data_IF_927519742351
#
_entry.id   IF_927519742351
#
_cell.length_a   1.000
_cell.length_b   1.000
_cell.length_c   1.000
_cell.angle_alpha   90.00
_cell.angle_beta   90.00
_cell.angle_gamma   90.00
#
_symmetry.space_group_name_H-M   'P 1'
#
loop_
_entity.id
_entity.type
_entity.pdbx_description
1 polymer ?
#
# COMPACT_ATOMS: atom_id res chain seq x y z
N UNK A 1 -9.65 -16.02 -19.76
CA UNK A 1 -9.03 -14.63 -19.48
C UNK A 1 -8.06 -14.78 -18.45
N UNK A 2 -6.86 -14.81 -18.49
CA UNK A 2 -6.07 -14.65 -17.38
C UNK A 2 -5.90 -13.42 -16.76
N UNK A 3 -5.89 -12.94 -15.08
CA UNK A 3 -5.98 -11.73 -14.48
C UNK A 3 -4.72 -11.84 -13.68
N UNK A 4 -4.07 -11.21 -14.14
CA UNK A 4 -2.66 -10.73 -13.24
C UNK A 4 -3.01 -10.05 -11.79
N UNK A 5 -3.07 -10.47 -10.73
CA UNK A 5 -3.17 -9.61 -9.60
C UNK A 5 -1.75 -8.89 -9.09
N UNK A 6 -1.64 -7.27 -9.29
CA UNK A 6 -0.52 -6.89 -8.67
C UNK A 6 -0.99 -5.98 -7.22
N UNK A 7 -0.02 -6.08 -6.30
CA UNK A 7 -0.01 -5.24 -4.86
C UNK A 7 0.86 -4.14 -4.96
N UNK A 8 0.79 -2.77 -5.27
CA UNK A 8 1.29 -1.83 -5.07
C UNK A 8 1.23 -0.54 -4.29
N UNK A 9 1.67 0.46 -4.32
CA UNK A 9 1.88 1.23 -3.82
C UNK A 9 1.64 2.71 -4.63
N UNK A 10 2.67 2.56 -5.72
CA UNK A 10 3.18 3.28 -6.92
C UNK A 10 3.60 5.02 -6.43
N UNK A 11 4.31 4.84 -5.13
CA UNK A 11 4.98 6.05 -4.28
C UNK A 11 6.69 6.54 -4.93
N UNK A 12 6.41 7.62 -5.67
CA UNK A 12 5.83 7.08 -7.39
C UNK A 12 5.31 6.03 -8.28
N UNK A 13 5.01 6.32 -9.19
CA UNK A 13 5.05 5.06 -10.26
C UNK A 13 6.74 4.73 -10.68
N UNK A 14 7.21 3.74 -10.63
CA UNK A 14 8.88 3.75 -11.52
C UNK A 14 9.03 2.70 -12.61
N UNK A 15 10.25 2.75 -12.97
CA UNK A 15 10.98 1.47 -14.09
C UNK A 15 10.59 0.09 -13.39
N UNK A 16 10.97 0.21 -12.28
CA UNK A 16 10.58 -1.21 -11.52
C UNK A 16 9.47 -1.43 -11.64
N UNK A 17 8.42 -0.89 -11.25
CA UNK A 17 6.84 -1.35 -11.52
C UNK A 17 6.13 -2.00 -12.95
N UNK A 18 6.96 -0.97 -13.70
CA UNK A 18 6.92 -1.84 -15.40
C UNK A 18 7.85 -2.43 -15.52
N UNK A 19 8.87 -2.85 -14.94
CA UNK A 19 9.45 -4.45 -15.41
C UNK A 19 8.53 -5.42 -14.86
N UNK A 20 8.58 -5.21 -13.18
CA UNK A 20 7.58 -5.69 -12.76
C UNK A 20 5.79 -6.50 -13.90
N UNK A 21 5.43 -5.33 -14.09
CA UNK A 21 4.71 -5.35 -14.83
C UNK A 21 4.17 -6.58 -16.22
N UNK A 22 6.01 -6.10 -17.31
CA UNK A 22 6.27 -6.91 -18.24
C UNK A 22 6.30 -8.58 -17.93
N UNK A 23 7.52 -8.60 -16.71
CA UNK A 23 7.67 -9.78 -16.39
C UNK A 23 6.76 -10.61 -15.81
N UNK A 24 5.56 -10.19 -14.96
CA UNK A 24 4.21 -10.82 -14.96
C UNK A 24 3.53 -11.55 -16.02
N UNK A 25 3.43 -10.43 -17.18
CA UNK A 25 2.71 -11.18 -18.24
C UNK A 25 3.45 -12.25 -18.92
N UNK A 26 5.06 -11.80 -18.86
CA UNK A 26 6.06 -13.06 -19.70
C UNK A 26 5.74 -14.28 -18.67
N UNK A 27 5.93 -14.26 -17.57
CA UNK A 27 5.44 -15.92 -17.06
C UNK A 27 4.05 -16.04 -17.12
N UNK A 28 3.36 -15.64 -17.20
CA UNK A 28 1.91 -16.09 -16.94
C UNK A 28 1.92 -16.60 -18.28
N UNK A 29 2.87 -16.27 -19.81
CA UNK A 29 2.65 -17.06 -20.79
C UNK A 29 1.71 -16.42 -21.86
N UNK A 30 1.23 -15.30 -21.45
CA UNK A 30 -0.67 -14.46 -21.82
C UNK A 30 0.05 -13.32 -22.55
N UNK A 31 0.62 -12.78 -23.47
CA UNK A 31 0.34 -11.75 -23.66
C UNK A 31 -0.99 -10.71 -23.56
N UNK A 32 -2.13 -11.48 -23.69
CA UNK A 32 -3.76 -10.60 -23.54
C UNK A 32 -3.89 -10.78 -22.06
N UNK A 33 -3.04 -11.02 -21.18
CA UNK A 33 -3.31 -11.13 -19.94
C UNK A 33 -3.60 -9.66 -19.42
N UNK A 34 -4.84 -9.65 -18.68
CA UNK A 34 -4.88 -8.23 -17.91
C UNK A 34 -4.24 -8.06 -16.85
N UNK A 35 -4.02 -7.10 -16.41
CA UNK A 35 -3.00 -6.60 -15.32
C UNK A 35 -3.92 -5.94 -14.52
N UNK A 36 -4.53 -6.15 -13.22
CA UNK A 36 -5.30 -5.62 -12.09
C UNK A 36 -4.11 -5.01 -11.03
N UNK A 37 -4.18 -4.10 -10.56
CA UNK A 37 -3.74 -3.96 -9.38
C UNK A 37 -4.42 -2.90 -8.03
N UNK A 38 -4.06 -3.67 -6.89
CA UNK A 38 -4.16 -2.88 -6.20
C UNK A 38 -3.65 -2.17 -5.65
N UNK A 39 -3.66 -0.51 -5.37
CA UNK A 39 -3.01 -0.16 -4.67
C UNK A 39 -3.06 1.13 -3.93
N UNK A 40 -2.33 1.33 -3.01
CA UNK A 40 -2.54 2.43 -1.75
C UNK A 40 -3.59 3.95 -1.93
N UNK A 41 -4.06 4.26 -1.82
CA UNK A 41 -4.81 5.49 -1.45
C UNK A 41 -3.94 6.65 -1.34
N UNK A 42 -4.49 7.86 -0.19
CA UNK A 42 -3.75 8.52 -0.22
C UNK A 42 -2.60 8.88 0.84
N UNK A 43 -2.53 7.75 1.54
CA UNK A 43 -1.66 6.78 2.44
C UNK A 43 -1.33 5.59 2.46
N UNK A 44 0.27 5.62 2.59
CA UNK A 44 0.86 4.57 2.39
C UNK A 44 1.23 3.37 3.37
N UNK A 45 1.61 2.41 2.89
CA UNK A 45 2.05 1.37 4.05
C UNK A 45 2.71 1.72 5.34
N UNK A 46 3.84 2.74 4.92
CA UNK A 46 4.96 3.15 6.02
C UNK A 46 3.88 4.42 6.98
N UNK A 47 2.80 4.74 6.49
CA UNK A 47 1.87 5.94 7.03
C UNK A 47 2.35 7.43 6.42
N UNK A 48 3.33 7.66 5.42
CA UNK A 48 3.46 8.82 5.06
C UNK A 48 2.36 9.25 3.78
N UNK A 49 2.37 10.33 3.42
CA UNK A 49 1.13 11.01 2.67
C UNK A 49 2.15 10.39 1.30
N UNK A 50 0.99 9.87 0.05
CA UNK A 50 1.21 9.76 -1.23
C UNK A 50 1.94 10.82 -1.79
N UNK A 51 3.05 10.80 -2.99
CA UNK A 51 3.79 11.79 -3.21
C UNK A 51 2.76 12.71 -4.28
N UNK A 52 1.94 11.95 -4.76
CA UNK A 52 0.71 12.50 -5.73
C UNK A 52 -0.72 11.43 -5.68
N UNK A 53 -1.71 12.64 -5.90
CA UNK A 53 -2.92 11.99 -5.68
C UNK A 53 -3.05 10.31 -6.20
N UNK A 54 -3.97 9.71 -5.73
CA UNK A 54 -4.12 8.24 -6.32
C UNK A 54 -4.87 8.07 -7.56
N UNK A 55 -5.73 8.99 -8.26
CA UNK A 55 -5.83 9.09 -9.53
C UNK A 55 -4.65 9.87 -10.68
N UNK A 56 -3.94 10.32 -10.25
CA UNK A 56 -2.73 10.41 -10.87
C UNK A 56 -1.90 9.33 -10.76
N UNK A 57 -1.63 8.52 -9.74
CA UNK A 57 -1.13 7.29 -9.59
C UNK A 57 -2.17 6.26 -10.29
N UNK A 58 -2.82 5.79 -10.64
CA UNK A 58 -3.21 5.23 -11.07
C UNK A 58 -3.62 5.52 -12.81
N UNK A 59 -3.23 6.45 -13.53
CA UNK A 59 -3.35 7.00 -14.40
C UNK A 59 -1.49 6.48 -15.46
N UNK A 60 -0.93 6.93 -14.24
CA UNK A 60 0.45 6.73 -14.45
C UNK A 60 0.51 5.18 -14.84
N UNK A 61 0.07 4.30 -13.76
CA UNK A 61 -0.35 2.82 -13.88
C UNK A 61 -0.68 2.24 -15.19
N UNK A 62 -1.75 2.67 -15.34
CA UNK A 62 -2.44 2.30 -16.77
C UNK A 62 -2.05 3.03 -18.04
N UNK A 63 -1.10 3.69 -17.75
CA UNK A 63 -0.32 4.57 -19.28
C UNK A 63 0.80 3.51 -18.93
N UNK A 64 0.85 2.52 -18.21
CA UNK A 64 2.54 1.84 -18.04
C UNK A 64 1.80 0.71 -18.12
N UNK A 65 0.67 0.07 -18.09
CA UNK A 65 0.56 -1.40 -18.68
C UNK A 65 -0.01 -2.29 -17.60
N UNK A 66 -0.49 -1.69 -16.49
CA UNK A 66 -2.24 -1.92 -16.02
C UNK A 66 -3.28 -1.63 -16.61
N UNK A 67 -4.35 -2.78 -16.42
CA UNK A 67 -5.52 -2.15 -17.42
C UNK A 67 -6.93 -2.09 -16.77
N UNK A 68 -6.48 -2.43 -15.00
CA UNK A 68 -7.24 -2.14 -14.10
C UNK A 68 -6.58 -1.56 -12.71
N UNK A 69 -7.05 -0.45 -12.14
CA UNK A 69 -6.24 -0.18 -11.16
C UNK A 69 -7.54 0.15 -9.82
N UNK A 70 -7.55 -0.52 -8.85
CA UNK A 70 -8.99 -0.70 -7.64
C UNK A 70 -7.77 -0.15 -6.33
N UNK A 71 -8.41 0.98 -5.56
CA UNK A 71 -8.35 1.00 -4.64
C UNK A 71 -8.03 0.31 -3.38
N UNK A 72 -7.23 0.00 -2.56
CA UNK A 72 -6.96 -0.58 -1.01
C UNK A 72 -7.66 0.39 -0.11
N UNK A 73 -8.68 0.30 1.01
CA UNK A 73 -9.01 0.95 1.93
C UNK A 73 -7.94 1.54 2.51
N UNK A 74 -7.81 2.93 3.46
CA UNK A 74 -7.29 3.30 4.12
C UNK A 74 -6.75 2.25 5.71
N UNK A 75 -7.64 1.63 5.89
CA UNK A 75 -7.72 0.53 7.34
C UNK A 75 -6.73 -0.25 6.38
N UNK A 76 -6.58 -0.83 5.45
CA UNK A 76 -5.65 -1.97 5.06
C UNK A 76 -3.93 -0.77 4.56
N UNK A 77 -4.39 -0.13 3.75
CA UNK A 77 -3.44 0.45 2.81
C UNK A 77 -2.18 1.04 4.64
N UNK A 78 -2.66 1.63 4.89
CA UNK A 78 -2.11 2.62 6.10
C UNK A 78 -2.03 1.43 7.20
N UNK A 79 -1.47 0.20 7.66
CA UNK A 79 -1.78 -0.95 8.04
C UNK A 79 0.17 -1.36 8.24
N UNK A 80 0.10 -2.23 9.07
CA UNK A 80 1.30 -3.48 9.00
C UNK A 80 1.04 -4.22 8.35
N UNK A 81 2.13 -4.77 7.81
CA UNK A 81 2.73 -5.87 6.63
C UNK A 81 1.67 -6.97 6.43
N UNK A 82 1.27 -7.72 7.83
CA UNK A 82 0.10 -9.03 7.33
C UNK A 82 -0.91 -8.03 7.29
N UNK A 83 -1.79 -6.87 7.69
CA UNK A 83 -2.89 -6.80 7.65
C UNK A 83 -3.27 -6.01 6.32
N UNK A 84 -1.88 -5.30 5.92
CA UNK A 84 -1.73 -4.61 4.37
C UNK A 84 -1.89 -5.84 3.28
N UNK A 85 -1.03 -6.90 3.46
CA UNK A 85 -1.16 -8.01 2.44
C UNK A 85 -2.76 -8.41 2.91
N UNK A 86 -3.19 -9.16 3.50
CA UNK A 86 -4.22 -9.81 3.79
C UNK A 86 -5.40 -8.79 2.91
N UNK A 87 -5.70 -7.94 3.54
CA UNK A 87 -6.59 -6.71 3.00
C UNK A 87 -6.74 -6.47 1.25
N UNK A 88 -5.33 -6.54 0.99
CA UNK A 88 -5.03 -6.60 -0.33
C UNK A 88 -5.36 -7.84 -1.36
N UNK A 89 -4.60 -9.18 -0.57
CA UNK A 89 -5.30 -10.52 -1.54
C UNK A 89 -6.56 -10.67 -1.62
N UNK A 90 -6.83 -10.77 0.08
CA UNK A 90 -8.68 -10.25 -0.39
C UNK A 90 -9.35 -9.83 -1.32
N UNK A 91 -9.09 -8.31 -1.61
CA UNK A 91 -9.59 -7.57 -2.40
C UNK A 91 -9.51 -7.78 -3.38
N UNK A 92 -8.67 -8.55 -3.83
CA UNK A 92 -8.15 -9.03 -5.44
C UNK A 92 -9.29 -10.80 -5.51
N UNK A 93 -9.02 -11.19 -4.43
CA UNK A 93 -10.06 -12.57 -4.42
C UNK A 93 -11.17 -12.20 -3.80
N UNK A 94 -11.59 -11.61 -3.89
CA UNK A 94 -13.86 -10.98 -3.95
C UNK A 94 -13.86 -10.52 -5.37
N UNK A 95 -12.62 -9.89 -6.08
CA UNK A 95 -12.94 -9.38 -7.59
C UNK A 95 -13.94 -10.79 -8.31
N UNK A 96 -13.06 -12.16 -8.36
CA UNK A 96 -13.63 -13.15 -8.71
C UNK A 96 -13.11 -13.48 -10.18
N UNK A 97 -12.28 -12.52 -10.36
CA UNK A 97 -11.46 -12.96 -12.05
C UNK A 97 -10.13 -13.01 -11.75
N UNK A 98 -9.14 -12.37 -10.68
CA UNK A 98 -7.89 -12.71 -10.31
C UNK A 98 -7.58 -14.08 -10.55
N UNK A 99 -6.95 -14.41 -11.62
CA UNK A 99 -6.06 -16.10 -11.51
C UNK A 99 -4.42 -16.13 -10.99
N UNK A 100 -3.67 -15.28 -10.75
CA UNK A 100 -2.79 -15.31 -10.60
C UNK A 100 -2.41 -13.99 -9.91
N UNK A 101 -1.09 -13.76 -9.01
CA UNK A 101 -0.63 -13.12 -7.96
C UNK A 101 0.86 -12.76 -8.62
N UNK A 102 1.40 -11.43 -8.48
CA UNK A 102 2.82 -11.51 -9.47
C UNK A 102 2.81 -10.13 -8.52
N UNK A 103 4.32 -10.14 -7.67
CA UNK A 103 5.13 -9.47 -6.63
C UNK A 103 6.75 -9.70 -7.04
N UNK A 104 6.86 -8.65 -6.48
CA UNK A 104 8.66 -8.64 -6.47
C UNK A 104 9.44 -8.82 -5.24
N UNK A 105 10.32 -9.27 -5.18
CA UNK A 105 11.22 -10.50 -4.22
C UNK A 105 12.47 -9.45 -4.27
N UNK A 106 13.46 -9.80 -2.96
CA UNK A 106 14.57 -9.00 -2.82
C UNK A 106 15.87 -10.28 -2.27
N UNK A 107 14.86 -11.18 -2.20
CA UNK A 107 15.61 -12.48 -1.44
C UNK A 107 16.28 -13.41 -2.61
N UNK A 108 17.50 -14.15 -2.70
CA UNK A 108 18.64 -14.78 -3.65
C UNK A 108 17.95 -15.82 -4.18
N UNK A 109 17.01 -16.64 -2.97
CA UNK A 109 16.13 -17.37 -3.74
C UNK A 109 14.89 -17.66 -3.26
N UNK A 110 13.59 -17.14 -4.03
CA UNK A 110 12.48 -17.08 -3.66
C UNK A 110 11.76 -18.26 -3.45
N UNK A 111 12.12 -19.34 -3.53
CA UNK A 111 11.44 -20.47 -3.39
C UNK A 111 11.20 -20.50 -1.57
N UNK A 112 12.32 -20.11 -0.93
CA UNK A 112 12.30 -20.58 0.59
C UNK A 112 11.14 -19.13 1.06
N UNK A 113 10.77 -18.74 0.03
CA UNK A 113 9.12 -17.63 1.25
C UNK A 113 8.32 -19.14 0.60
N UNK A 114 8.06 -19.78 0.08
CA UNK A 114 7.02 -20.74 0.22
C UNK A 114 7.01 -21.69 1.14
N UNK A 115 8.39 -22.24 1.26
CA UNK A 115 7.92 -22.83 2.58
C UNK A 115 8.02 -21.85 3.95
N UNK A 116 8.54 -20.64 3.87
CA UNK A 116 8.15 -20.34 4.94
C UNK A 116 7.09 -19.74 4.89
N UNK A 117 6.33 -19.79 4.24
CA UNK A 117 4.67 -19.31 4.34
C UNK A 117 3.92 -20.36 5.39
N UNK A 118 4.48 -21.60 5.44
CA UNK A 118 3.91 -22.58 6.43
C UNK A 118 4.48 -23.05 7.87
N UNK A 119 5.38 -22.01 7.86
CA UNK A 119 6.06 -21.51 9.07
C UNK A 119 4.93 -20.74 10.45
N UNK A 120 5.42 -21.28 11.30
CA UNK A 120 4.24 -20.18 12.39
C UNK A 120 5.60 -19.82 13.50
N UNK A 121 5.37 -18.70 13.37
CA UNK A 121 7.07 -18.00 14.12
C UNK A 121 6.69 -19.05 15.78
N UNK A 122 7.77 -18.80 16.29
CA UNK A 122 7.91 -19.21 17.58
C UNK A 122 7.60 -18.38 19.02
N UNK A 123 6.11 -18.75 19.66
CA UNK A 123 5.42 -17.71 20.48
C UNK A 123 6.57 -17.45 21.57
N UNK A 124 7.51 -18.28 22.46
CA UNK A 124 8.68 -18.07 23.32
C UNK A 124 9.63 -17.19 22.66
N UNK A 125 10.13 -17.32 21.78
CA UNK A 125 10.90 -16.34 20.84
C UNK A 125 10.73 -15.12 20.86
N UNK A 126 9.64 -15.15 20.48
CA UNK A 126 8.86 -13.56 19.96
C UNK A 126 8.51 -12.95 21.47
N UNK A 127 7.90 -13.77 21.95
CA UNK A 127 7.48 -13.12 23.03
C UNK A 127 8.95 -12.30 24.08
N UNK A 128 10.20 -13.26 24.07
CA UNK A 128 11.31 -12.98 24.36
C UNK A 128 12.28 -12.38 23.94
N UNK A 129 12.35 -12.18 22.75
CA UNK A 129 13.22 -10.93 21.81
C UNK A 129 12.26 -9.74 21.71
N UNK A 130 10.99 -9.42 22.24
CA UNK A 130 10.06 -8.22 22.79
C UNK A 130 10.67 -7.99 23.91
N UNK A 131 10.84 -8.76 24.47
CA UNK A 131 10.99 -8.29 26.16
C UNK A 131 12.30 -7.94 26.45
N UNK A 132 12.88 -8.40 25.20
CA UNK A 132 14.62 -7.83 25.01
C UNK A 132 14.47 -6.26 24.41
N UNK A 133 13.69 -5.82 23.97
CA UNK A 133 13.49 -4.64 23.26
C UNK A 133 13.99 -4.21 21.87
N UNK A 134 13.69 -5.74 21.31
CA UNK A 134 13.44 -6.04 19.92
C UNK A 134 12.69 -5.42 19.17
N UNK A 135 12.55 -4.65 17.83
CA UNK A 135 11.48 -4.40 17.25
C UNK A 135 10.40 -5.54 17.00
N UNK A 136 9.23 -5.45 16.67
CA UNK A 136 8.30 -6.25 16.26
C UNK A 136 8.68 -6.71 15.04
N UNK A 137 9.17 -6.21 13.99
CA UNK A 137 9.66 -7.28 12.59
C UNK A 137 11.33 -8.27 12.64
N UNK A 138 12.12 -7.54 13.65
CA UNK A 138 12.96 -8.37 14.19
C UNK A 138 13.16 -9.44 15.21
N UNK A 139 12.51 -9.58 15.97
CA UNK A 139 11.70 -10.52 16.74
C UNK A 139 10.47 -11.46 16.17
N UNK A 140 10.00 -11.18 15.35
CA UNK A 140 9.18 -11.78 14.47
C UNK A 140 10.15 -12.55 13.43
N UNK A 141 11.31 -12.06 12.68
CA UNK A 141 11.96 -12.87 11.99
C UNK A 141 13.21 -13.91 12.74
N UNK A 142 13.18 -13.50 14.21
CA UNK A 142 14.03 -14.50 14.85
C UNK A 142 13.66 -16.00 15.69
N UNK A 143 12.01 -15.58 15.79
CA UNK A 143 10.96 -16.67 16.06
C UNK A 143 10.97 -17.43 14.99
N UNK A 144 10.48 -17.01 13.25
CA UNK A 144 10.37 -17.93 12.22
C UNK A 144 11.71 -18.70 11.94
N UNK A 145 12.95 -17.92 12.35
CA UNK A 145 14.17 -18.73 11.79
C UNK A 145 14.11 -19.92 13.13
N UNK A 146 13.84 -19.74 14.40
CA UNK A 146 13.63 -20.65 15.59
C UNK A 146 13.04 -22.09 15.08
N UNK A 147 12.00 -21.82 14.49
CA UNK A 147 10.50 -22.42 14.21
C UNK A 147 11.15 -23.22 12.80
N UNK A 148 12.21 -22.46 11.65
CA UNK A 148 11.90 -23.10 10.53
C UNK A 148 13.05 -24.63 10.34
N UNK A 149 12.05 -25.60 9.94
CA UNK A 149 12.58 -26.83 9.94
C UNK A 149 13.20 -27.41 8.78
N UNK A 150 13.08 -26.47 7.73
CA UNK A 150 13.42 -26.92 6.35
C UNK A 150 15.03 -26.99 5.87
N UNK A 151 15.45 -27.51 4.89
CA UNK A 151 16.94 -27.66 4.39
C UNK A 151 17.58 -26.45 3.91
N UNK A 152 16.91 -25.42 3.86
CA UNK A 152 17.81 -24.08 3.43
C UNK A 152 19.06 -23.33 4.68
N UNK A 153 19.72 -22.84 3.91
CA UNK A 153 21.05 -22.59 4.79
C UNK A 153 20.02 -21.66 5.55
N UNK A 154 20.67 -21.71 7.40
CA UNK A 154 20.14 -20.30 8.33
C UNK A 154 20.57 -19.07 7.85
N UNK A 155 21.10 -19.17 7.67
CA UNK A 155 22.21 -17.72 6.86
C UNK A 155 21.16 -16.93 5.78
N UNK A 156 20.82 -18.04 4.88
CA UNK A 156 20.01 -17.63 3.38
C UNK A 156 18.28 -17.68 3.79
N UNK A 157 18.17 -17.93 4.88
CA UNK A 157 16.68 -17.88 5.77
C UNK A 157 16.90 -16.16 6.55
N UNK A 158 17.72 -15.94 7.42
CA UNK A 158 17.82 -14.90 8.07
C UNK A 158 18.26 -13.54 6.82
N UNK A 159 18.63 -13.81 6.17
CA UNK A 159 19.13 -12.54 4.95
C UNK A 159 17.44 -12.36 3.91
N UNK A 160 16.70 -13.33 3.91
CA UNK A 160 15.45 -13.18 3.40
C UNK A 160 14.26 -12.69 4.16
N UNK A 161 14.76 -12.74 5.49
CA UNK A 161 13.37 -12.35 6.88
C UNK A 161 13.95 -11.14 7.04
N UNK A 162 15.07 -10.42 6.37
CA UNK A 162 15.46 -9.04 6.43
C UNK A 162 15.20 -7.98 5.75
N UNK A 163 14.90 -8.38 4.68
CA UNK A 163 14.48 -8.28 3.64
C UNK A 163 13.09 -7.04 3.27
N UNK A 164 12.26 -5.88 3.46
CA UNK A 164 11.36 -5.72 3.55
C UNK A 164 10.59 -6.12 2.48
N UNK A 165 10.53 -6.46 1.29
CA UNK A 165 10.05 -6.84 -0.14
C UNK A 165 9.98 -8.10 0.25
N UNK A 166 10.96 -8.42 0.64
CA UNK A 166 10.55 -10.82 0.84
C UNK A 166 9.96 -10.39 2.04
N UNK A 167 9.73 -10.09 3.24
CA UNK A 167 8.54 -9.59 4.11
C UNK A 167 7.41 -9.94 3.64
N UNK A 168 6.90 -8.50 2.95
CA UNK A 168 5.61 -8.25 2.36
C UNK A 168 5.83 -9.68 1.72
N UNK A 169 6.30 -10.58 0.44
CA UNK A 169 6.02 -11.24 -0.37
C UNK A 169 5.43 -12.38 0.33
N UNK A 170 6.39 -12.74 1.56
CA UNK A 170 6.24 -13.55 2.59
C UNK A 170 4.16 -13.53 3.17
N UNK A 171 4.11 -12.40 3.14
CA UNK A 171 2.70 -12.04 4.04
C UNK A 171 1.71 -12.16 3.12
N UNK A 172 1.77 -11.80 1.90
CA UNK A 172 0.44 -11.96 0.41
C UNK A 172 0.69 -13.35 0.48
N UNK A 173 1.78 -14.31 0.83
CA UNK A 173 1.96 -16.33 0.42
C UNK A 173 0.65 -16.74 1.64
N UNK A 174 1.25 -16.30 2.80
CA UNK A 174 0.75 -16.35 3.88
C UNK A 174 -0.64 -16.09 3.77
N UNK A 175 -0.99 -14.68 2.94
CA UNK A 175 -2.64 -14.38 2.94
C UNK A 175 -3.26 -15.09 1.53
N UNK A 176 -2.78 -15.47 0.92
CA UNK A 176 -3.50 -16.05 -0.56
C UNK A 176 -3.67 -17.55 0.02
N UNK A 177 -3.03 -18.16 0.62
CA UNK A 177 -2.91 -19.82 1.23
C UNK A 177 -3.58 -20.33 2.42
N UNK A 178 -3.87 -19.20 3.31
CA UNK A 178 -5.30 -19.01 4.36
C UNK A 178 -7.05 -18.45 3.83
N UNK A 179 -6.82 -18.15 2.96
CA UNK A 179 -8.33 -17.54 2.25
C UNK A 179 -8.07 -18.79 0.81
N UNK A 180 -7.48 -19.67 1.00
CA UNK A 180 -7.28 -20.88 -0.35
C UNK A 180 -7.92 -20.26 -1.71
N UNK A 181 -7.16 -19.25 -1.80
CA UNK A 181 -7.51 -18.24 -3.27
C UNK A 181 -7.22 -18.58 -4.71
N UNK A 182 -6.40 -19.95 -4.61
CA UNK A 182 -6.37 -21.00 -5.77
C UNK A 182 -5.46 -19.88 -6.65
N UNK A 183 -4.74 -18.72 -6.44
CA UNK A 183 -4.32 -18.21 -7.24
C UNK A 183 -2.93 -18.34 -7.26
N UNK A 184 -2.54 -18.52 -9.02
CA UNK A 184 -0.69 -19.08 -9.15
C UNK A 184 0.23 -18.21 -8.57
N UNK A 185 1.07 -18.18 -7.81
CA UNK A 185 2.30 -17.60 -7.03
C UNK A 185 3.30 -16.70 -8.61
N UNK A 186 3.47 -15.66 -8.60
CA UNK A 186 4.85 -15.58 -9.18
C UNK A 186 5.71 -14.42 -8.94
N UNK A 187 6.74 -15.12 -8.16
CA UNK A 187 8.02 -14.20 -8.00
C UNK A 187 8.94 -13.80 -8.42
N UNK A 188 9.21 -11.96 -8.77
CA UNK A 188 9.95 -11.73 -9.69
C UNK A 188 11.13 -10.90 -9.28
N UNK A 189 12.45 -11.32 -9.43
CA UNK A 189 13.81 -10.51 -8.38
C UNK A 189 13.95 -9.29 -9.14
N UNK A 190 13.74 -8.18 -7.84
CA UNK A 190 13.65 -6.56 -8.61
C UNK A 190 15.24 -6.61 -9.09
N UNK A 191 14.91 -5.42 -9.79
CA UNK A 191 16.00 -4.79 -10.24
C UNK A 191 16.69 -3.88 -10.13
N UNK A 192 17.72 -4.30 -9.45
CA UNK A 192 18.36 -3.24 -8.63
C UNK A 192 18.47 -1.67 -8.94
N UNK A 193 18.92 -1.28 -7.98
CA UNK A 193 19.02 0.70 -8.79
C UNK A 193 17.38 1.40 -8.95
N UNK A 194 16.18 0.86 -8.91
CA UNK A 194 14.70 0.90 -9.30
C UNK A 194 14.33 0.86 -8.10
N UNK A 195 13.98 2.20 -7.42
CA UNK A 195 13.36 2.02 -6.18
C UNK A 195 12.15 3.24 -5.67
N UNK A 196 11.53 3.30 -5.45
CA UNK A 196 10.27 4.37 -5.08
C UNK A 196 11.02 5.13 -3.93
N UNK A 197 12.20 4.55 -2.96
CA UNK A 197 12.96 5.36 -1.93
C UNK A 197 13.86 6.46 -3.09
N UNK A 198 14.50 5.57 -3.98
CA UNK A 198 15.47 7.09 -4.92
C UNK A 198 14.50 7.61 -6.01
N UNK A 199 13.52 7.32 -6.63
CA UNK A 199 12.91 8.30 -6.74
C UNK A 199 12.47 9.57 -5.91
N UNK A 200 12.06 9.38 -4.53
CA UNK A 200 11.65 9.71 -3.67
C UNK A 200 12.88 11.27 -3.10
N UNK A 201 13.99 10.62 -3.44
CA UNK A 201 15.19 11.39 -3.08
C UNK A 201 15.50 11.88 -3.87
N UNK A 202 15.62 11.74 -5.20
CA UNK A 202 15.69 12.36 -6.25
C UNK A 202 14.39 13.73 -6.14
N UNK A 203 13.40 13.34 -5.69
CA UNK A 203 12.26 14.42 -5.68
C UNK A 203 12.74 15.52 -4.88
N UNK A 204 13.06 15.24 -3.63
CA UNK A 204 13.38 15.84 -2.56
C UNK A 204 14.52 16.62 -3.01
N UNK A 205 15.50 16.01 -3.64
CA UNK A 205 16.29 17.40 -4.66
C UNK A 205 16.36 18.26 -5.36
N UNK A 206 14.69 17.79 -6.08
CA UNK A 206 14.22 18.89 -7.37
C UNK A 206 13.86 20.19 -6.00
N UNK A 207 13.47 20.97 -7.51
CA UNK A 207 12.94 22.49 -6.67
C UNK A 207 11.28 22.13 -7.05
N UNK A 208 11.06 22.14 -6.93
CA UNK A 208 9.62 21.68 -6.42
C UNK A 208 8.77 22.53 -7.05
N UNK A 209 9.25 23.87 -7.40
CA UNK A 209 8.76 24.94 -8.05
C UNK A 209 8.48 25.09 -9.37
N UNK A 210 10.11 24.21 -10.16
CA UNK A 210 10.57 24.00 -11.16
C UNK A 210 10.33 22.35 -12.21
N UNK A 211 9.20 22.82 -13.18
CA UNK A 211 8.89 22.01 -13.85
C UNK A 211 10.28 21.03 -14.80
N UNK A 212 11.21 21.82 -15.21
CA UNK A 212 12.51 21.22 -15.45
C UNK A 212 13.02 20.49 -14.55
N UNK A 213 13.23 21.61 -13.79
CA UNK A 213 14.28 20.55 -12.23
C UNK A 213 13.73 18.78 -12.04
N UNK A 214 12.10 18.74 -11.89
CA UNK A 214 11.45 18.00 -11.91
C UNK A 214 11.55 16.66 -12.37
N UNK A 215 11.79 17.42 -13.47
CA UNK A 215 11.82 16.67 -14.97
C UNK A 215 13.47 15.85 -15.28
N UNK A 216 14.34 16.89 -15.14
CA UNK A 216 15.51 16.61 -15.17
C UNK A 216 16.06 15.34 -13.88
N UNK A 217 15.28 15.34 -12.76
CA UNK A 217 15.66 14.54 -11.94
C UNK A 217 14.99 12.84 -12.21
N UNK A 218 14.06 12.71 -12.95
CA UNK A 218 13.00 12.05 -12.58
C UNK A 218 13.02 11.11 -14.08
N UNK A 219 14.32 11.67 -14.96
CA UNK A 219 14.12 11.38 -16.08
C UNK A 219 14.97 9.66 -15.73
N UNK A 220 14.82 8.58 -16.62
CA UNK A 220 15.49 7.78 -16.76
C UNK A 220 15.16 6.57 -15.51
N UNK A 221 14.72 7.45 -14.58
CA UNK A 221 14.16 6.82 -13.45
C UNK A 221 12.30 6.27 -13.30
N UNK A 222 11.59 7.02 -13.78
CA UNK A 222 9.88 7.03 -14.05
C UNK A 222 10.38 6.87 -15.95
N UNK A 223 9.28 6.13 -15.97
CA UNK A 223 8.92 5.66 -17.30
C UNK A 223 8.44 7.39 -18.16
N UNK A 224 8.44 7.32 -19.23
CA UNK A 224 8.28 8.77 -19.96
C UNK A 224 6.92 9.16 -19.64
N UNK A 225 5.97 8.07 -19.93
CA UNK A 225 4.38 7.86 -19.42
C UNK A 225 4.08 8.72 -18.71
N UNK A 226 4.61 7.90 -17.55
CA UNK A 226 4.28 8.12 -16.10
C UNK A 226 4.89 9.69 -15.63
N UNK A 227 5.91 9.52 -15.82
CA UNK A 227 6.95 11.02 -15.60
C UNK A 227 5.85 12.60 -16.32
N UNK A 228 5.14 12.18 -17.97
CA UNK A 228 4.23 13.08 -18.48
C UNK A 228 3.18 13.00 -17.99
N UNK A 229 2.72 12.29 -16.94
CA UNK A 229 1.31 12.34 -16.12
C UNK A 229 1.59 13.46 -15.32
N UNK A 230 2.94 13.19 -14.70
CA UNK A 230 3.03 13.66 -13.28
C UNK A 230 2.85 15.07 -13.78
N UNK A 231 4.23 15.42 -14.47
CA UNK A 231 4.96 16.91 -15.06
C UNK A 231 3.16 17.99 -15.15
N UNK A 232 2.60 16.64 -16.19
CA UNK A 232 0.92 17.22 -16.84
C UNK A 232 0.29 18.01 -15.37
N UNK A 233 -0.09 17.14 -14.63
CA UNK A 233 -1.14 17.83 -13.42
C UNK A 233 -0.20 18.75 -12.57
N UNK A 234 0.57 18.28 -12.18
CA UNK A 234 1.85 19.19 -11.05
C UNK A 234 1.45 20.83 -12.06
N UNK A 235 1.69 20.61 -13.28
CA UNK A 235 1.45 21.98 -14.15
C UNK A 235 0.27 23.15 -14.80
N UNK A 236 -0.52 21.71 -14.40
CA UNK A 236 -2.31 22.41 -14.41
C UNK A 236 -2.62 22.63 -13.05
N UNK A 237 -2.15 22.11 -11.97
CA UNK A 237 -2.55 22.63 -10.48
C UNK A 237 -3.50 21.87 -10.00
N UNK A 238 -3.18 20.72 -10.50
CA UNK A 238 -4.20 19.50 -9.84
C UNK A 238 -4.29 19.37 -8.81
N UNK A 239 -2.71 19.25 -8.16
CA UNK A 239 -1.66 19.41 -7.22
C UNK A 239 -0.88 19.35 -6.82
N UNK A 240 -0.39 19.93 -5.57
CA UNK A 240 1.03 20.09 -5.16
C UNK A 240 2.33 18.67 -4.40
N UNK A 241 3.07 18.33 -4.66
CA UNK A 241 3.78 17.63 -3.75
C UNK A 241 3.40 17.51 -2.17
N UNK A 242 2.86 16.67 -1.70
CA UNK A 242 2.45 17.29 -0.48
C UNK A 242 3.45 17.83 0.89
N UNK A 243 3.39 18.53 1.69
CA UNK A 243 4.05 19.27 2.62
C UNK A 243 4.06 18.19 3.70
N UNK A 244 5.29 17.25 3.77
CA UNK A 244 5.29 16.29 5.08
C UNK A 244 5.11 16.87 6.17
N UNK A 245 6.41 18.34 6.36
CA UNK A 245 6.72 19.21 7.79
C UNK A 245 5.04 19.62 8.02
N UNK A 246 4.64 20.28 6.97
CA UNK A 246 2.94 21.26 7.75
C UNK A 246 2.41 19.90 8.51
N UNK A 247 1.92 18.70 7.52
CA UNK A 247 1.37 17.37 8.28
C UNK A 247 1.77 16.76 9.53
N UNK A 248 3.37 16.96 9.88
CA UNK A 248 3.98 16.86 10.79
C UNK A 248 3.72 17.31 12.37
N UNK A 249 3.59 19.09 11.66
CA UNK A 249 3.59 20.07 12.47
C UNK A 249 2.27 19.92 12.95
N UNK A 250 1.17 19.84 12.38
CA UNK A 250 -0.61 19.54 12.76
C UNK A 250 -0.91 18.30 13.39
N UNK A 251 -0.17 17.48 13.17
CA UNK A 251 -0.10 16.13 14.09
C UNK A 251 0.47 16.86 15.42
N UNK A 252 1.48 16.98 15.62
CA UNK A 252 1.95 17.49 17.01
C UNK A 252 1.16 18.34 17.24
N UNK A 253 0.65 19.44 16.74
CA UNK A 253 -0.64 20.18 17.65
C UNK A 253 -1.39 19.58 18.05
N UNK A 254 -2.32 18.46 17.21
CA UNK A 254 -3.70 17.32 17.46
C UNK A 254 -2.50 16.48 18.71
N UNK A 255 -1.41 15.95 18.93
CA UNK A 255 -1.13 15.05 19.87
C UNK A 255 -1.07 15.99 21.34
N UNK A 256 -0.78 17.07 20.83
CA UNK A 256 -0.74 17.99 22.59
C UNK A 256 -2.21 18.59 22.83
N UNK A 257 -3.27 18.34 22.45
CA UNK A 257 -4.72 18.70 22.57
C UNK A 257 -5.38 17.11 23.16
N UNK A 258 -4.99 16.08 22.40
CA UNK A 258 -5.84 14.95 22.60
C UNK A 258 -5.04 14.12 24.34
N UNK A 259 -6.11 13.97 24.86
CA UNK A 259 -6.14 13.57 26.11
C UNK A 259 -5.30 12.22 26.37
N UNK A 260 -6.58 11.31 25.21
CA UNK A 260 -5.84 9.96 24.81
C UNK A 260 -5.71 9.31 23.98
N UNK A 261 -4.21 9.17 23.85
CA UNK A 261 -3.85 8.26 22.39
C UNK A 261 -3.98 7.17 22.69
N UNK A 262 -4.24 6.40 23.06
CA UNK A 262 -4.27 5.30 23.56
C UNK A 262 -5.42 4.66 22.91
N UNK A 263 -6.58 5.26 22.45
CA UNK A 263 -7.68 5.07 21.94
C UNK A 263 -7.66 4.74 20.54
N UNK A 264 -6.61 5.19 19.79
CA UNK A 264 -6.45 4.99 17.93
C UNK A 264 -5.55 3.78 17.99
N UNK A 265 -5.97 3.40 16.53
CA UNK A 265 -5.07 2.48 16.21
C UNK A 265 -3.40 2.54 16.16
N UNK A 266 -2.85 1.64 16.52
CA UNK A 266 -1.44 1.59 16.44
C UNK A 266 -0.46 1.91 17.57
N UNK A 267 -1.79 2.74 18.58
CA UNK A 267 -0.59 3.58 19.76
C UNK A 267 -0.82 2.29 20.99
N UNK A 268 -0.63 1.77 21.09
CA UNK A 268 -0.16 0.32 22.10
C UNK A 268 1.83 0.87 22.31
N UNK A 269 1.61 -0.43 23.51
CA UNK A 269 3.36 -0.79 23.69
C UNK A 269 4.30 0.40 24.21
N UNK A 270 3.74 1.48 24.57
CA UNK A 270 4.04 2.98 24.84
C UNK A 270 4.20 3.73 24.08
N UNK A 271 4.10 3.70 22.76
CA UNK A 271 4.10 4.38 21.60
C UNK A 271 3.11 6.31 22.04
N UNK A 272 2.18 5.91 22.85
CA UNK A 272 1.58 7.24 22.93
C UNK A 272 2.13 7.81 23.65
N UNK A 273 2.91 7.33 24.88
CA UNK A 273 3.69 8.35 25.94
C UNK A 273 5.13 8.57 24.85
N UNK A 274 5.68 7.91 24.21
CA UNK A 274 6.54 7.95 23.57
C UNK A 274 6.65 9.05 22.38
N UNK A 275 5.42 9.71 21.65
CA UNK A 275 4.94 10.21 20.42
C UNK A 275 4.60 11.61 21.33
N UNK A 276 4.21 11.98 22.59
CA UNK A 276 3.28 12.48 23.22
C UNK A 276 5.07 13.49 23.53
N UNK A 277 6.31 12.97 23.81
CA UNK A 277 6.95 13.58 24.65
C UNK A 277 8.03 13.84 23.31
N UNK A 278 7.90 13.15 21.91
CA UNK A 278 8.96 13.57 21.39
C UNK A 278 8.89 14.28 19.69
N UNK A 279 6.89 14.54 20.07
CA UNK A 279 6.38 14.65 18.53
C UNK A 279 6.64 16.77 18.38
N UNK A 280 7.40 16.92 16.81
CA UNK A 280 8.25 18.12 16.70
C UNK A 280 9.17 18.23 16.94
N UNK A 281 10.32 17.25 17.47
CA UNK A 281 11.27 16.97 17.68
C UNK A 281 12.06 15.66 17.16
N UNK A 282 13.13 14.84 17.65
CA UNK A 282 13.43 14.20 17.09
C UNK A 282 12.53 12.53 17.47
N UNK A 283 11.88 11.99 16.51
CA UNK A 283 11.45 10.99 16.32
C UNK A 283 11.84 9.85 16.63
N UNK A 284 13.38 9.88 16.38
CA UNK A 284 14.20 8.34 16.21
C UNK A 284 14.15 7.65 17.10
N UNK A 285 14.05 6.45 17.30
CA UNK A 285 14.36 5.50 18.32
C UNK A 285 14.55 3.94 17.97
N UNK A 286 15.25 3.54 19.07
CA UNK A 286 15.40 2.04 19.07
C UNK A 286 14.58 1.07 18.98
N UNK A 287 13.17 1.15 19.64
CA UNK A 287 12.14 0.67 20.05
C UNK A 287 11.21 0.55 18.98
N UNK A 288 11.13 1.76 18.34
CA UNK A 288 9.89 2.23 17.37
C UNK A 288 10.30 2.73 16.30
N UNK A 289 9.94 1.83 15.05
CA UNK A 289 10.12 1.92 13.90
C UNK A 289 9.47 3.15 13.04
N UNK A 290 10.18 4.07 12.32
CA UNK A 290 9.72 5.25 11.77
C UNK A 290 7.78 4.80 11.12
N UNK A 291 7.96 3.74 10.48
CA UNK A 291 6.70 3.54 9.76
C UNK A 291 5.26 3.00 10.77
N UNK A 292 5.71 2.61 12.07
CA UNK A 292 4.97 2.41 13.15
C UNK A 292 4.70 3.77 13.75
N UNK A 293 5.61 4.22 13.93
CA UNK A 293 5.16 5.82 14.39
C UNK A 293 4.21 6.53 13.54
N UNK A 294 4.57 6.60 11.81
CA UNK A 294 3.66 7.42 11.33
C UNK A 294 2.51 6.45 10.92
N UNK A 295 2.04 5.47 10.91
CA UNK A 295 0.68 5.05 11.24
C UNK A 295 -0.16 5.28 12.16
N UNK A 296 0.66 5.41 13.55
CA UNK A 296 0.01 5.84 14.77
C UNK A 296 -0.30 7.47 14.63
N UNK A 297 0.72 8.11 14.05
CA UNK A 297 -0.03 9.36 13.52
C UNK A 297 -0.73 9.33 12.93
N UNK A 298 -1.09 8.99 11.73
CA UNK A 298 -1.79 8.60 10.41
C UNK A 298 -3.17 8.47 10.63
N UNK A 299 -3.29 7.01 12.10
CA UNK A 299 -4.45 6.78 12.43
C UNK A 299 -5.30 7.76 13.32
N UNK A 300 -4.31 8.45 14.70
CA UNK A 300 -4.81 9.38 14.69
C UNK A 300 -5.53 11.00 14.04
N UNK A 301 -4.57 11.03 13.34
CA UNK A 301 -5.29 12.39 12.05
C UNK A 301 -6.28 11.82 11.75
N UNK A 302 -6.55 10.82 11.03
CA UNK A 302 -8.23 10.22 10.82
C UNK A 302 -8.71 9.46 11.78
N UNK A 303 -8.47 9.72 12.78
CA UNK A 303 -9.46 9.09 13.85
C UNK A 303 -10.06 7.67 13.49
N UNK A 304 -8.91 6.92 13.33
CA UNK A 304 -9.15 5.51 13.24
C UNK A 304 -8.96 5.24 14.37
N UNK A 305 -9.96 3.92 15.05
CA UNK A 305 -9.77 3.63 16.35
C UNK A 305 -9.19 2.05 16.34
N UNK A 306 -8.67 2.07 17.61
CA UNK A 306 -8.23 0.21 17.58
C UNK A 306 -9.41 -0.30 17.42
N UNK A 307 -10.48 -0.51 18.79
CA UNK A 307 -11.56 -0.95 18.41
C UNK A 307 -11.97 -1.21 16.59
N UNK A 308 -11.97 -0.36 16.09
CA UNK A 308 -12.55 -0.13 14.56
C UNK A 308 -11.93 -1.12 13.73
N UNK A 309 -10.16 -1.11 13.90
CA UNK A 309 -9.34 -2.18 13.49
C UNK A 309 -9.49 -3.46 13.75
N UNK A 310 -9.62 -3.94 15.42
CA UNK A 310 -9.99 -5.04 15.64
C UNK A 310 -11.48 -5.65 15.15
N UNK A 311 -12.30 -4.79 14.75
CA UNK A 311 -13.28 -5.04 14.46
C UNK A 311 -13.68 -6.05 13.48
N UNK A 312 -12.85 -4.38 12.03
CA UNK A 312 -13.23 -4.59 10.72
C UNK A 312 -11.95 -5.62 10.06
N UNK A 313 -11.68 -6.80 9.80
CA UNK A 313 -11.24 -7.93 9.28
C UNK A 313 -11.37 -7.62 7.57
N UNK A 314 -11.93 -7.06 6.67
CA UNK A 314 -12.37 -7.32 6.17
C UNK A 314 -12.64 -5.83 4.87
N UNK A 315 -12.50 -5.87 3.79
CA UNK A 315 -12.86 -5.03 2.71
C UNK A 315 -14.14 -5.05 2.24
N UNK A 316 -14.89 -3.87 2.16
CA UNK A 316 -16.27 -4.15 2.38
C UNK A 316 -16.64 -3.33 0.81
N UNK A 317 -16.04 -3.08 -0.33
CA UNK A 317 -16.31 -2.55 -1.29
C UNK A 317 -15.02 -3.01 -2.45
N UNK A 318 -15.14 -2.92 -3.71
CA UNK A 318 -13.82 -2.48 -4.32
C UNK A 318 -13.94 -1.40 -5.14
N UNK A 319 -13.33 -0.10 -4.91
CA UNK A 319 -13.03 1.22 -5.41
C UNK A 319 -12.50 0.96 -6.87
N UNK A 320 -13.22 1.25 -7.96
CA UNK A 320 -12.58 1.14 -9.42
C UNK A 320 -11.81 2.80 -9.23
N UNK A 321 -10.36 3.17 -9.41
CA UNK A 321 -9.61 4.15 -9.97
C UNK A 321 -9.65 4.31 -10.98
N UNK A 322 -9.52 3.54 -11.86
CA UNK A 322 -9.36 3.39 -13.09
C UNK A 322 -8.85 2.17 -13.95
N UNK A 323 -9.24 2.29 -15.54
CA UNK A 323 -9.25 1.15 -16.19
C UNK A 323 -8.83 1.25 -17.67
N UNK A 324 -7.98 0.55 -18.97
CA UNK A 324 -7.78 0.73 -20.09
C UNK A 324 -9.39 0.09 -20.78
N UNK A 325 -8.78 -0.04 -22.22
CA UNK A 325 -10.10 -0.73 -23.05
C UNK A 325 -10.67 -2.44 -22.39
N UNK A 326 -8.79 -2.68 -22.50
CA UNK A 326 -9.14 -4.29 -22.37
C UNK A 326 -9.64 -4.51 -20.56
N UNK A 327 -9.06 -3.54 -20.09
CA UNK A 327 -9.64 -3.19 -18.13
C UNK A 327 -10.79 -2.76 -18.40
N UNK A 328 -11.66 -2.30 -19.13
CA UNK A 328 -13.52 -2.45 -19.19
C UNK A 328 -14.05 -3.88 -19.93
N UNK A 329 -13.57 -4.49 -20.41
CA UNK A 329 -13.78 -6.21 -20.50
C UNK A 329 -13.80 -7.13 -19.38
N UNK A 330 -12.88 -7.03 -18.80
CA UNK A 330 -12.51 -7.21 -17.52
C UNK A 330 -13.13 -6.77 -16.08
N UNK A 331 -13.71 -5.93 -16.52
CA UNK A 331 -14.79 -4.79 -15.28
C UNK A 331 -16.04 -5.63 -15.62
N UNK A 332 -16.68 -5.40 -17.05
CA UNK A 332 -17.66 -6.40 -16.74
C UNK A 332 -18.10 -7.84 -16.93
N UNK A 333 -17.33 -8.45 -16.49
CA UNK A 333 -17.07 -10.16 -16.06
C UNK A 333 -17.00 -9.85 -14.47
N UNK A 334 -16.24 -8.65 -13.83
CA UNK A 334 -16.49 -8.63 -12.65
C UNK A 334 -16.84 -8.04 -12.00
N UNK A 335 -18.36 -7.56 -12.69
CA UNK A 335 -19.94 -7.32 -12.40
C UNK A 335 -20.75 -8.47 -12.16
N UNK A 336 -20.38 -9.53 -12.97
CA UNK A 336 -21.01 -11.04 -12.67
C UNK A 336 -20.65 -12.25 -11.38
N UNK A 337 -19.38 -11.60 -11.43
CA UNK A 337 -18.81 -12.66 -10.49
C UNK A 337 -18.20 -12.24 -8.79
N UNK A 338 -17.56 -10.65 -8.55
CA UNK A 338 -17.04 -9.70 -7.54
C UNK A 338 -18.51 -10.10 -6.60
N UNK A 339 -18.07 -10.72 -5.09
CA UNK A 339 -18.25 -10.83 -3.76
C UNK A 339 -18.54 -9.42 -3.02
N UNK A 340 -18.02 -8.23 -3.69
CA UNK A 340 -18.17 -7.29 -2.97
C UNK A 340 -18.85 -6.10 -4.00
N UNK A 341 -19.82 -5.20 -3.55
CA UNK A 341 -19.95 -4.17 -4.03
C UNK A 341 -18.64 -3.39 -4.85
N UNK A 342 -19.11 -2.83 -6.23
CA UNK A 342 -18.03 -2.21 -7.25
C UNK A 342 -18.67 -0.65 -6.98
N UNK A 343 -17.54 0.15 -6.86
CA UNK A 343 -17.72 1.52 -6.66
C UNK A 343 -16.98 2.47 -7.62
N UNK A 344 -18.02 2.42 -9.17
CA UNK A 344 -16.96 3.10 -10.04
C UNK A 344 -17.74 4.92 -9.46
N UNK A 345 -18.32 5.56 -8.68
CA UNK A 345 -17.87 6.84 -8.41
C UNK A 345 -17.81 7.06 -6.73
N UNK A 346 -17.83 7.72 -5.91
CA UNK A 346 -17.45 7.73 -4.96
C UNK A 346 -19.50 7.71 -3.98
N UNK A 347 -20.03 8.38 -4.88
CA UNK A 347 -21.19 8.50 -4.64
C UNK A 347 -22.64 7.14 -4.67
N UNK A 348 -21.90 6.41 -5.46
CA UNK A 348 -22.31 4.43 -5.53
C UNK A 348 -22.59 3.93 -4.07
N UNK A 349 -21.27 4.75 -3.11
CA UNK A 349 -21.86 4.08 -2.26
C UNK A 349 -22.48 4.83 -0.84
N UNK A 350 -23.17 5.59 -1.24
CA UNK A 350 -24.27 6.28 -0.66
C UNK A 350 -25.47 5.68 -0.67
N UNK A 351 -25.61 4.58 -2.12
CA UNK A 351 -27.13 3.99 -1.85
C UNK A 351 -26.65 2.78 -1.31
N UNK A 352 -25.89 2.54 -0.83
CA UNK A 352 -25.51 1.05 0.30
C UNK A 352 -25.43 1.94 1.68
N UNK A 353 -25.32 2.83 2.10
CA UNK A 353 -25.17 3.44 3.90
C UNK A 353 -26.08 2.71 4.45
N UNK A 354 -27.07 2.70 4.11
CA UNK A 354 -28.81 2.54 4.78
C UNK A 354 -28.42 0.82 5.16
N UNK A 355 -28.01 0.03 4.36
CA UNK A 355 -28.08 -1.13 4.16
C UNK A 355 -26.44 -1.95 4.57
N UNK A 356 -25.31 -0.87 4.53
CA UNK A 356 -24.46 -1.25 5.20
C UNK A 356 -23.50 -0.51 5.90
N UNK A 357 -23.42 -0.64 7.52
CA UNK A 357 -22.96 0.17 7.98
C UNK A 357 -21.73 0.03 8.56
N UNK A 358 -21.26 -0.79 8.09
CA UNK A 358 -19.56 -1.51 8.02
C UNK A 358 -19.36 -0.78 6.91
N UNK A 359 -19.87 -1.20 5.41
CA UNK A 359 -19.22 -0.35 3.85
C UNK A 359 -19.31 1.22 4.65
N UNK A 360 -20.14 1.93 4.94
CA UNK A 360 -20.20 3.11 5.23
C UNK A 360 -19.22 3.44 5.86
N UNK A 361 -18.97 3.14 7.45
CA UNK A 361 -17.93 3.51 8.47
C UNK A 361 -16.40 3.30 7.62
N UNK A 362 -16.72 2.24 6.56
CA UNK A 362 -15.08 1.98 5.94
C UNK A 362 -15.24 2.98 4.62
N UNK A 363 -16.06 3.96 4.10
CA UNK A 363 -15.54 4.74 3.23
C UNK A 363 -15.44 6.00 3.79
N UNK A 364 -16.32 5.79 4.75
CA UNK A 364 -16.01 7.47 5.19
C UNK A 364 -14.74 7.56 5.57
N UNK A 365 -13.99 6.80 6.21
CA UNK A 365 -12.77 6.59 6.45
C UNK A 365 -12.05 7.01 5.24
N UNK A 366 -12.19 6.55 4.30
CA UNK A 366 -11.55 6.69 3.05
C UNK A 366 -11.08 8.38 2.93
N UNK A 367 -12.60 8.68 2.44
CA UNK A 367 -12.91 10.17 2.52
C UNK A 367 -12.28 11.38 3.58
N UNK A 368 -12.69 11.01 4.15
CA UNK A 368 -11.55 11.47 5.74
C UNK A 368 -9.98 11.97 5.27
N UNK A 369 -9.42 10.25 5.08
CA UNK A 369 -7.98 10.30 4.76
C UNK A 369 -7.95 10.76 3.25
N UNK A 370 -8.92 10.91 1.90
CA UNK A 370 -8.49 11.83 1.05
C UNK A 370 -8.68 13.34 1.40
N UNK A 371 -9.59 13.74 2.48
CA UNK A 371 -8.97 15.11 2.23
C UNK A 371 -8.28 15.77 3.40
N UNK A 372 -7.81 14.91 4.51
CA UNK A 372 -6.65 15.39 4.91
C UNK A 372 -5.69 15.23 3.81
N UNK A 373 -5.43 14.40 2.57
CA UNK A 373 -4.16 14.38 1.72
C UNK A 373 -4.54 15.75 1.16
N UNK A 374 -5.77 16.33 0.59
CA UNK A 374 -6.00 17.29 -0.35
C UNK A 374 -5.66 18.29 0.54
N UNK A 375 -5.52 18.56 1.94
CA UNK A 375 -5.31 19.93 2.63
C UNK A 375 -3.69 19.97 2.30
N UNK A 376 -2.91 18.89 2.46
CA UNK A 376 -1.50 19.35 2.23
C UNK A 376 -1.00 18.94 1.05
N UNK A 377 -1.69 18.57 -0.15
CA UNK A 377 -1.54 18.23 -2.12
C UNK A 377 -2.38 19.90 -1.90
N UNK A 378 -2.43 20.34 -1.01
CA UNK A 378 -3.17 21.84 -1.95
C UNK A 378 -4.15 21.84 -3.09
N UNK A 379 -4.97 20.32 -2.68
CA UNK A 379 -6.22 20.22 -3.55
C UNK A 379 -7.45 20.48 -2.47
N UNK A 380 -8.78 20.83 -3.28
CA UNK A 380 -9.90 20.74 -2.93
C UNK A 380 -10.61 20.05 -2.14
N UNK A 381 -11.01 20.17 -1.14
CA UNK A 381 -11.49 19.01 -0.14
C UNK A 381 -12.95 18.19 -0.39
N UNK A 382 -12.99 17.72 -0.80
CA UNK A 382 -14.15 16.51 -0.84
C UNK A 382 -14.19 16.40 -2.73
N UNK A 383 -12.93 16.59 -3.35
CA UNK A 383 -12.57 16.11 -4.61
C UNK A 383 -12.98 14.84 -4.74
N UNK A 384 -13.34 13.40 -4.23
CA UNK A 384 -13.39 12.78 -4.17
C UNK A 384 -15.05 12.23 -4.86
N UNK A 385 -15.76 13.19 -4.47
CA UNK A 385 -16.73 13.19 -4.95
C UNK A 385 -17.04 13.32 -6.16
N UNK A 386 -16.06 13.97 -6.68
CA UNK A 386 -16.13 14.97 -7.99
C UNK A 386 -15.16 14.17 -9.58
N UNK A 387 -14.43 13.16 -8.84
CA UNK A 387 -13.51 12.87 -9.44
C UNK A 387 -14.25 11.25 -10.34
N UNK A 388 -14.27 10.69 -11.83
CA UNK A 388 -14.54 9.71 -12.08
C UNK A 388 -13.81 8.61 -12.25
N UNK A 389 -13.72 7.21 -12.26
CA UNK A 389 -12.25 6.43 -12.56
C UNK A 389 -12.00 6.94 -13.93
N UNK A 390 -10.28 6.86 -13.76
CA UNK A 390 -9.71 7.33 -14.91
C UNK A 390 -9.90 6.47 -16.27
N UNK A 391 -9.88 6.70 -17.31
CA UNK A 391 -10.14 5.85 -18.77
C UNK A 391 -8.94 6.35 -19.46
N UNK A 392 -8.23 5.48 -19.85
CA UNK A 392 -6.97 5.05 -21.20
C UNK A 392 -7.98 4.61 -22.18
N UNK A 393 -7.10 4.70 -23.28
CA UNK A 393 -7.23 3.96 -24.45
C UNK A 393 -5.82 2.64 -24.77
#
# INVERSE_FOLDING_TARGET
MRVIGIIAEYNPFHAGHEYLISEAKRLVGDPRAVVMTVMSGPFVQRGSLAVSPKHVRAKEALLSGVDVAIELPFTFACAPSERFASGAVELLYRTGVVTDLAFGVDCKDPSILMELADVNPDEEVLKTALSNGRSFPAARAEAMISAYSGGADPELVSDTLRQPNSILALDYIKAAKKMNTGFKIHMIPRKEGLSATSVREELNKADRTSMSSIADRLNGIMPDKALSVMLSSISRKEFLIPDESSYMNDAALMVRREQDLTGYAYMSDGLDGFIRNNIGGDLQTKHFTMPRIRRAIASMMTGQRASYVEQEKHAQYIRVLGFSNEGKYCLKIMGKCARLPILSNASDALELYSSNPRLKAQFELDLLANDIYASYASMEQGYEWKLPPVKVK
#
